data_IF_210243007336
#
_entry.id   IF_210243007336
#
_cell.length_a   1.000
_cell.length_b   1.000
_cell.length_c   1.000
_cell.angle_alpha   90.00
_cell.angle_beta   90.00
_cell.angle_gamma   90.00
#
_symmetry.space_group_name_H-M   'P 1'
#
loop_
_entity.id
_entity.type
_entity.pdbx_description
1 polymer ?
#
# COMPACT_ATOMS: atom_id res chain seq x y z
N UNK A 1 19.37 23.71 -30.49
CA UNK A 1 20.05 22.79 -29.25
C UNK A 1 19.42 21.87 -28.31
N UNK A 2 18.72 20.90 -28.47
CA UNK A 2 17.85 20.34 -27.74
C UNK A 2 18.77 19.49 -26.52
N UNK A 3 18.88 19.73 -25.47
CA UNK A 3 19.32 19.33 -24.25
C UNK A 3 18.37 18.60 -23.32
N UNK A 4 17.71 16.87 -23.83
CA UNK A 4 16.80 16.01 -23.01
C UNK A 4 17.66 14.92 -22.60
N UNK A 5 18.58 15.43 -21.22
CA UNK A 5 18.84 14.31 -20.52
C UNK A 5 18.44 14.34 -18.92
N UNK A 6 18.21 13.33 -18.23
CA UNK A 6 18.02 12.25 -18.13
C UNK A 6 16.88 11.72 -17.22
N UNK A 7 15.61 10.76 -17.93
CA UNK A 7 14.59 9.90 -16.92
C UNK A 7 15.37 9.49 -16.30
N UNK A 8 15.81 9.44 -15.03
CA UNK A 8 16.12 8.19 -14.56
C UNK A 8 15.29 7.26 -14.53
N UNK A 9 14.85 6.06 -15.18
CA UNK A 9 14.26 5.37 -14.98
C UNK A 9 14.00 4.61 -13.75
N UNK A 10 12.79 4.81 -13.28
CA UNK A 10 12.56 3.62 -11.59
C UNK A 10 12.82 2.19 -11.50
N UNK A 11 13.28 1.69 -11.12
CA UNK A 11 13.85 0.18 -11.29
C UNK A 11 12.33 -0.51 -11.18
N UNK A 12 11.98 -1.58 -12.28
CA UNK A 12 10.71 -2.14 -12.11
C UNK A 12 10.94 -3.43 -10.77
N UNK A 13 9.75 -3.34 -10.10
CA UNK A 13 9.72 -4.01 -8.82
C UNK A 13 9.91 -5.47 -8.93
N UNK A 14 10.38 -6.16 -10.32
CA UNK A 14 10.84 -7.18 -10.66
C UNK A 14 12.40 -7.45 -10.05
N UNK A 15 12.98 -6.06 -9.62
CA UNK A 15 14.31 -6.03 -9.49
C UNK A 15 14.71 -5.58 -8.06
N UNK A 16 13.38 -5.34 -7.16
CA UNK A 16 13.34 -5.28 -5.50
C UNK A 16 13.00 -6.15 -5.20
N UNK A 17 14.36 -7.23 -4.39
CA UNK A 17 14.43 -8.32 -4.03
C UNK A 17 14.20 -8.40 -2.22
N UNK A 18 14.95 -6.93 -1.67
CA UNK A 18 15.33 -7.05 -0.69
C UNK A 18 14.55 -5.86 0.14
N UNK A 19 14.10 -5.42 1.44
CA UNK A 19 13.01 -4.05 2.20
C UNK A 19 14.27 -3.42 2.00
N UNK A 20 15.57 -3.37 2.13
CA UNK A 20 16.83 -2.69 2.48
C UNK A 20 17.17 -2.08 1.07
N UNK A 21 16.68 -2.15 0.23
CA UNK A 21 17.32 -2.19 -1.30
C UNK A 21 17.06 -0.80 -1.54
N UNK A 22 18.39 0.14 -1.42
CA UNK A 22 18.73 1.73 -1.73
C UNK A 22 17.66 2.19 -3.02
N UNK A 23 17.70 1.32 -3.70
CA UNK A 23 16.56 1.60 -5.12
C UNK A 23 15.17 1.38 -4.59
N UNK A 24 15.00 0.85 -3.62
CA UNK A 24 13.48 0.81 -3.30
C UNK A 24 12.50 1.99 -3.22
N UNK A 25 11.24 2.15 -3.57
CA UNK A 25 10.68 3.39 -3.24
C UNK A 25 9.90 3.76 -2.14
N UNK A 26 10.32 2.82 -0.95
CA UNK A 26 10.05 3.16 0.59
C UNK A 26 11.41 3.57 1.35
N UNK A 27 13.03 3.21 1.03
CA UNK A 27 13.94 3.78 1.39
C UNK A 27 14.76 4.82 0.80
N UNK A 28 14.21 5.15 -0.61
CA UNK A 28 14.22 6.61 -1.18
C UNK A 28 13.59 7.60 -0.17
N UNK A 29 14.86 8.03 0.38
CA UNK A 29 15.00 8.86 1.36
C UNK A 29 15.11 10.30 0.04
N UNK A 30 13.82 11.09 0.03
CA UNK A 30 14.18 12.11 -1.49
C UNK A 30 13.64 13.41 -0.29
N UNK A 31 14.52 14.51 -0.42
CA UNK A 31 14.85 15.68 0.65
C UNK A 31 13.79 16.31 0.55
N UNK A 32 13.88 17.23 1.30
CA UNK A 32 12.87 18.29 2.05
C UNK A 32 11.78 19.35 1.20
N UNK A 33 11.69 19.10 -0.27
CA UNK A 33 10.72 19.82 -0.88
C UNK A 33 9.85 19.32 -1.30
N UNK A 34 9.33 17.70 -1.46
CA UNK A 34 8.32 17.21 -2.12
C UNK A 34 7.89 15.93 -1.61
N UNK A 35 7.12 16.32 -0.63
CA UNK A 35 6.48 15.52 0.69
C UNK A 35 5.82 14.33 -0.38
N UNK A 36 5.82 13.43 0.79
CA UNK A 36 5.21 11.59 0.46
C UNK A 36 4.07 11.83 -0.42
N UNK A 37 3.04 13.08 0.22
CA UNK A 37 1.90 13.88 -0.81
C UNK A 37 2.14 13.74 -1.87
N UNK A 38 3.03 14.47 -2.49
CA UNK A 38 2.91 14.74 -3.72
C UNK A 38 3.49 13.46 -4.73
N UNK A 39 4.09 12.15 -3.80
CA UNK A 39 4.31 11.31 -4.82
C UNK A 39 2.99 10.55 -4.97
N UNK A 40 2.13 10.42 -3.78
CA UNK A 40 1.04 9.44 -3.85
C UNK A 40 -0.14 10.25 -4.92
N UNK A 41 0.08 11.64 -5.06
CA UNK A 41 -0.88 12.23 -5.89
C UNK A 41 -0.13 11.67 -7.68
N UNK A 42 0.67 11.72 -7.96
CA UNK A 42 1.72 11.37 -9.10
C UNK A 42 1.05 9.47 -9.26
N UNK A 43 1.17 8.89 -7.88
CA UNK A 43 0.89 7.75 -8.68
C UNK A 43 -0.92 7.13 -8.61
N UNK A 44 -1.88 7.73 -8.14
CA UNK A 44 -3.12 8.51 -7.75
C UNK A 44 -3.61 8.67 -9.03
N UNK A 45 -2.43 9.81 -9.64
CA UNK A 45 -3.00 10.62 -11.21
C UNK A 45 -2.79 9.41 -12.50
N UNK A 46 -1.99 8.32 -12.04
CA UNK A 46 -1.36 7.53 -13.34
C UNK A 46 -1.76 6.48 -12.85
N UNK A 47 -2.31 6.00 -11.88
CA UNK A 47 -3.64 4.74 -11.91
C UNK A 47 -4.50 4.84 -12.81
N UNK A 48 -5.31 6.24 -12.17
CA UNK A 48 -6.70 6.94 -12.39
C UNK A 48 -6.72 7.14 -14.00
N UNK A 49 -5.56 6.93 -14.27
CA UNK A 49 -5.15 7.49 -16.31
C UNK A 49 -5.00 6.03 -16.72
N UNK A 50 -4.39 4.94 -15.86
CA UNK A 50 -4.15 3.90 -17.07
C UNK A 50 -4.98 2.88 -16.52
N UNK A 51 -6.21 2.96 -16.15
CA UNK A 51 -7.02 1.58 -15.31
C UNK A 51 -6.38 1.25 -14.24
N UNK A 52 -5.81 1.37 -13.25
CA UNK A 52 -5.11 1.26 -12.52
C UNK A 52 -3.46 0.06 -12.45
N UNK A 53 -3.18 0.80 -14.07
CA UNK A 53 -1.48 0.44 -13.66
C UNK A 53 -1.18 1.69 -13.63
N UNK A 54 0.29 1.25 -12.78
CA UNK A 54 1.49 2.05 -12.33
C UNK A 54 2.56 1.34 -12.72
N UNK A 55 3.47 2.50 -13.03
CA UNK A 55 4.45 1.63 -13.49
C UNK A 55 5.67 2.14 -12.27
N UNK A 56 7.01 1.81 -12.57
CA UNK A 56 7.93 1.96 -11.28
C UNK A 56 8.06 0.82 -10.38
N UNK A 57 7.82 1.16 -8.47
CA UNK A 57 8.17 0.57 -8.03
C UNK A 57 6.68 -0.35 -8.13
N UNK A 58 5.49 -0.14 -8.98
CA UNK A 58 4.39 -1.14 -8.80
C UNK A 58 4.06 -1.63 -10.16
N UNK A 59 5.12 -1.74 -10.98
CA UNK A 59 4.78 -2.35 -12.24
C UNK A 59 4.57 -4.08 -12.06
N UNK A 60 4.06 -4.64 -12.75
CA UNK A 60 3.87 -5.96 -13.05
C UNK A 60 3.18 -6.95 -11.34
N UNK A 61 2.42 -5.59 -10.46
CA UNK A 61 1.74 -5.95 -9.66
C UNK A 61 0.52 -5.44 -9.26
N UNK A 62 -0.71 -5.84 -8.69
CA UNK A 62 -1.71 -5.09 -8.76
C UNK A 62 -1.79 -3.83 -7.74
N UNK A 63 -2.20 -3.23 -8.03
CA UNK A 63 -2.56 -2.07 -6.48
C UNK A 63 -3.54 -1.30 -6.41
N UNK A 64 -4.01 -0.95 -5.30
CA UNK A 64 -5.50 -0.35 -5.13
C UNK A 64 -5.37 0.97 -4.37
N UNK A 65 -6.22 2.17 -4.91
CA UNK A 65 -6.34 3.24 -3.87
C UNK A 65 -7.77 3.49 -2.74
N UNK A 66 -6.62 3.32 -1.36
CA UNK A 66 -7.65 2.87 -0.43
C UNK A 66 -8.12 4.25 0.48
N UNK A 67 -9.37 4.15 -0.09
CA UNK A 67 -9.99 5.61 0.79
C UNK A 67 -10.49 5.18 1.99
N UNK A 68 -9.56 6.02 3.54
CA UNK A 68 -10.55 6.01 4.24
C UNK A 68 -10.83 7.48 5.25
N UNK A 69 -11.62 7.31 5.74
CA UNK A 69 -11.84 8.90 7.04
C UNK A 69 -11.08 8.94 7.95
N UNK A 70 -10.33 10.18 7.85
CA UNK A 70 -9.92 10.44 9.12
C UNK A 70 -10.21 10.45 10.59
N UNK A 71 -9.91 9.60 11.50
CA UNK A 71 -10.16 9.32 12.46
C UNK A 71 -10.67 10.14 13.76
N UNK A 72 -9.40 11.67 13.23
CA UNK A 72 -9.55 12.72 14.03
C UNK A 72 -9.80 14.09 13.23
N UNK A 73 -9.29 14.21 12.27
CA UNK A 73 -9.95 15.01 11.46
C UNK A 73 -11.73 14.68 10.25
N UNK A 74 -11.96 14.20 10.03
CA UNK A 74 -13.06 13.88 9.97
C UNK A 74 -13.29 13.54 7.53
N UNK A 75 -11.58 13.97 7.69
CA UNK A 75 -11.59 14.20 6.50
C UNK A 75 -11.06 12.72 5.70
N UNK A 76 -11.50 12.56 4.13
CA UNK A 76 -10.99 11.44 3.08
C UNK A 76 -9.63 11.44 2.88
N UNK A 77 -9.16 10.41 3.09
CA UNK A 77 -7.28 10.24 3.00
C UNK A 77 -7.25 9.33 2.15
N UNK A 78 -7.08 9.50 0.43
CA UNK A 78 -6.47 8.41 -0.14
C UNK A 78 -4.91 7.68 -0.29
N UNK A 79 -4.55 6.16 -0.07
CA UNK A 79 -3.62 5.83 -0.24
C UNK A 79 -3.09 4.78 -1.11
N UNK A 80 -2.30 5.20 -2.21
CA UNK A 80 -1.89 3.61 -3.12
C UNK A 80 -1.15 2.82 -2.25
N UNK A 81 -1.61 1.50 -2.19
CA UNK A 81 -1.72 -0.21 -1.64
C UNK A 81 -1.39 -1.14 -2.58
N UNK A 82 -0.55 -1.69 -2.27
CA UNK A 82 0.03 -3.34 -3.04
C UNK A 82 -1.06 -3.99 -2.02
N UNK A 83 -2.32 -5.00 -3.38
CA UNK A 83 -2.98 -6.27 -1.93
C UNK A 83 -2.38 -6.99 -1.75
N UNK A 84 -3.00 -8.37 -0.87
CA UNK A 84 -2.18 -9.07 -1.31
C UNK A 84 -3.58 -10.25 -0.82
N UNK A 85 -3.70 -11.50 -2.02
CA UNK A 85 -5.09 -12.11 -2.10
C UNK A 85 -4.64 -13.66 -1.58
N UNK A 86 -5.50 -13.88 -0.84
CA UNK A 86 -5.57 -15.19 -0.36
C UNK A 86 -6.79 -15.70 -1.03
N UNK A 87 -7.10 -16.19 -1.90
CA UNK A 87 -8.24 -16.91 -2.34
C UNK A 87 -9.26 -15.86 -2.99
N UNK A 88 -10.63 -15.44 -2.36
CA UNK A 88 -10.94 -13.92 -2.58
C UNK A 88 -10.98 -13.09 -1.93
N UNK A 89 -10.22 -13.20 -0.55
CA UNK A 89 -10.15 -12.01 0.37
C UNK A 89 -8.80 -11.70 0.41
N UNK A 90 -8.56 -10.20 0.30
CA UNK A 90 -7.61 -9.48 0.24
C UNK A 90 -7.43 -8.74 1.77
N UNK A 91 -6.00 -8.53 1.72
CA UNK A 91 -5.22 -8.18 3.03
C UNK A 91 -4.42 -6.90 2.51
N UNK A 92 -3.85 -6.27 3.24
CA UNK A 92 -3.00 -4.95 3.19
C UNK A 92 -2.28 -4.96 3.91
N UNK A 93 -0.81 -4.74 4.28
CA UNK A 93 -0.11 -3.81 5.17
C UNK A 93 0.67 -2.88 4.70
N UNK A 94 1.67 -2.62 5.87
CA UNK A 94 2.84 -1.30 5.94
C UNK A 94 4.34 -1.83 6.05
N UNK A 95 4.89 -0.80 5.59
CA UNK A 95 6.26 -0.86 5.44
C UNK A 95 6.99 0.10 6.29
N UNK A 96 6.26 1.07 6.61
CA UNK A 96 6.11 1.88 7.68
C UNK A 96 7.04 1.36 9.07
N UNK A 97 8.00 2.19 9.64
CA UNK A 97 9.13 0.86 10.67
C UNK A 97 9.42 2.20 11.81
N UNK A 98 8.58 3.14 11.93
CA UNK A 98 8.17 4.26 13.00
C UNK A 98 7.00 4.13 14.27
N UNK A 99 5.92 3.93 13.17
CA UNK A 99 4.19 3.72 13.34
C UNK A 99 3.64 2.89 12.74
N UNK A 100 2.17 2.62 12.88
CA UNK A 100 1.39 2.55 12.36
C UNK A 100 1.01 3.50 11.16
N UNK A 101 0.47 3.33 10.06
CA UNK A 101 0.26 4.17 9.50
C UNK A 101 -1.07 4.48 9.86
N UNK A 102 -1.51 5.94 9.09
CA UNK A 102 -2.51 6.58 9.46
C UNK A 102 -3.86 5.74 8.94
N UNK A 103 -3.84 5.46 7.69
CA UNK A 103 -5.40 4.54 7.27
C UNK A 103 -5.64 3.37 8.13
N UNK A 104 -4.15 2.64 8.96
CA UNK A 104 -4.66 1.38 9.79
C UNK A 104 -5.55 2.08 10.72
N UNK A 105 -5.06 3.21 12.23
CA UNK A 105 -6.19 3.96 12.61
C UNK A 105 -7.60 4.40 12.36
N UNK A 106 -7.38 5.11 11.10
CA UNK A 106 -9.14 5.31 10.36
C UNK A 106 -9.69 4.05 10.52
N UNK A 107 -9.39 2.58 9.81
CA UNK A 107 -9.67 1.78 9.57
C UNK A 107 -10.34 1.40 11.14
N UNK A 108 -9.27 1.32 12.17
CA UNK A 108 -9.82 0.58 13.54
C UNK A 108 -11.12 1.50 14.36
N UNK A 109 -10.86 2.89 13.53
CA UNK A 109 -12.11 3.66 14.12
C UNK A 109 -13.68 3.82 13.41
N UNK A 110 -13.29 3.76 12.21
CA UNK A 110 -14.55 3.47 11.00
C UNK A 110 -13.99 2.74 9.38
N UNK A 111 -14.54 1.45 10.08
CA UNK A 111 -14.25 0.48 9.09
C UNK A 111 -14.99 0.21 7.61
N UNK A 112 -15.77 1.64 7.32
CA UNK A 112 -16.46 2.54 6.23
C UNK A 112 -15.56 2.85 5.19
N UNK A 113 -14.78 2.17 3.70
CA UNK A 113 -14.00 2.69 3.18
C UNK A 113 -14.65 2.53 1.96
N UNK A 114 -13.49 2.99 0.58
CA UNK A 114 -13.30 3.25 -0.60
C UNK A 114 -12.31 2.44 -1.41
N UNK A 115 -12.19 1.30 -2.17
CA UNK A 115 -11.55 0.74 -3.18
C UNK A 115 -11.81 1.45 -4.40
N UNK A 116 -10.74 1.74 -4.84
CA UNK A 116 -10.64 2.23 -6.70
C UNK A 116 -9.36 0.65 -6.72
N UNK A 117 -10.09 -0.29 -7.60
CA UNK A 117 -9.07 -1.21 -7.78
C UNK A 117 -9.75 -1.41 -9.44
N UNK A 118 -8.32 -1.61 -10.46
CA UNK A 118 -8.09 -1.14 -11.83
C UNK A 118 -9.38 0.07 -12.50
N UNK A 119 -10.08 -0.10 -13.40
CA UNK A 119 -10.86 0.77 -13.89
C UNK A 119 -12.96 1.40 -12.83
N UNK A 120 -12.38 0.43 -11.48
CA UNK A 120 -13.78 0.41 -10.67
C UNK A 120 -14.06 1.05 -9.29
N UNK A 121 -14.49 0.86 -8.53
CA UNK A 121 -14.53 1.70 -7.32
C UNK A 121 -15.82 1.27 -6.43
N UNK A 122 -15.31 0.40 -5.96
CA UNK A 122 -16.05 -0.22 -4.79
C UNK A 122 -16.41 0.60 -3.51
N UNK A 123 -17.73 0.16 -2.62
CA UNK A 123 -17.70 0.32 -1.48
C UNK A 123 -17.12 -0.97 -0.60
N UNK A 124 -16.50 -0.59 0.52
CA UNK A 124 -15.90 -1.70 1.53
C UNK A 124 -15.96 -1.68 2.51
N UNK A 125 -15.93 -2.75 3.74
CA UNK A 125 -15.49 -2.65 4.64
C UNK A 125 -14.09 -3.13 5.01
N UNK A 126 -12.90 -2.74 5.54
CA UNK A 126 -11.50 -2.89 6.32
C UNK A 126 -11.54 -3.69 7.89
N UNK A 127 -11.05 -4.57 7.99
CA UNK A 127 -10.68 -4.60 9.34
C UNK A 127 -9.85 -5.44 9.75
N UNK A 128 -9.01 -4.39 11.11
CA UNK A 128 -7.91 -4.73 11.66
C UNK A 128 -7.54 -5.94 12.17
N UNK A 129 -7.03 -6.51 11.81
CA UNK A 129 -6.56 -8.33 12.34
C UNK A 129 -6.14 -8.40 13.48
N UNK A 130 -6.72 -9.18 14.88
CA UNK A 130 -6.16 -8.96 16.15
C UNK A 130 -6.15 -10.24 16.92
N UNK A 131 -5.41 -10.65 17.85
CA UNK A 131 -5.00 -11.93 18.07
C UNK A 131 -5.02 -13.15 17.63
N UNK A 132 -5.79 -14.27 17.27
CA UNK A 132 -5.43 -15.25 16.95
C UNK A 132 -5.87 -15.30 14.83
N UNK A 133 -6.85 -14.09 14.79
CA UNK A 133 -6.88 -14.02 13.71
C UNK A 133 -5.57 -13.46 12.72
N UNK A 134 -5.23 -12.43 13.74
CA UNK A 134 -3.80 -11.45 13.28
C UNK A 134 -2.51 -12.72 13.07
N UNK A 135 -2.30 -13.83 14.07
CA UNK A 135 -1.38 -14.50 14.30
C UNK A 135 -1.77 -15.75 12.64
N UNK A 136 -2.63 -16.02 12.64
CA UNK A 136 -3.34 -16.85 11.38
C UNK A 136 -2.47 -16.60 10.11
N UNK A 137 -3.30 -14.78 10.04
CA UNK A 137 -2.77 -14.63 8.78
C UNK A 137 -1.46 -13.72 8.69
N UNK A 138 -0.74 -13.29 9.71
CA UNK A 138 0.58 -12.91 9.79
C UNK A 138 1.64 -14.26 9.32
N UNK A 139 1.36 -15.14 9.55
CA UNK A 139 2.35 -16.39 8.99
C UNK A 139 1.92 -16.99 8.21
N UNK A 140 0.69 -16.82 7.17
CA UNK A 140 0.75 -16.82 5.66
C UNK A 140 1.18 -15.67 4.90
N UNK A 141 0.93 -14.33 5.76
CA UNK A 141 1.94 -13.00 4.54
C UNK A 141 3.44 -13.11 4.79
N UNK A 142 3.77 -13.43 5.75
CA UNK A 142 5.62 -13.53 5.80
C UNK A 142 6.15 -14.57 5.49
N UNK A 143 4.81 -16.24 4.54
CA UNK A 143 5.34 -16.98 4.00
C UNK A 143 5.08 -16.32 2.65
N UNK A 144 4.16 -15.80 2.03
CA UNK A 144 3.75 -15.61 0.99
C UNK A 144 4.53 -14.29 0.28
N UNK A 145 5.09 -13.27 1.17
CA UNK A 145 5.75 -12.10 1.07
C UNK A 145 6.96 -11.83 1.43
N UNK A 146 8.30 -12.34 1.01
CA UNK A 146 9.65 -12.30 1.38
C UNK A 146 10.25 -10.65 2.04
N UNK A 147 9.60 -9.85 1.29
CA UNK A 147 9.78 -8.21 1.62
C UNK A 147 9.27 -8.13 2.79
N UNK A 148 7.91 -8.60 3.29
CA UNK A 148 7.44 -8.18 4.76
C UNK A 148 7.83 -9.10 5.52
N UNK A 149 8.64 -10.42 5.20
CA UNK A 149 9.22 -11.52 5.97
C UNK A 149 10.38 -10.65 6.54
N UNK A 150 11.20 -10.19 5.85
CA UNK A 150 12.67 -9.68 5.60
C UNK A 150 12.14 -8.18 6.93
N UNK A 151 11.25 -7.39 6.29
CA UNK A 151 11.07 -6.58 7.15
C UNK A 151 10.36 -6.07 8.50
N UNK A 152 9.37 -7.44 8.88
CA UNK A 152 8.91 -7.66 10.21
C UNK A 152 10.38 -8.12 11.41
N UNK A 153 11.23 -8.47 10.57
CA UNK A 153 12.53 -9.17 10.83
C UNK A 153 13.50 -8.32 12.05
N UNK A 154 13.12 -6.48 11.01
CA UNK A 154 13.80 -5.64 11.79
C UNK A 154 13.55 -4.90 12.81
N UNK A 155 11.77 -4.81 12.77
CA UNK A 155 11.32 -4.47 13.82
C UNK A 155 10.57 -5.29 14.79
N UNK A 156 10.13 -4.18 15.72
CA UNK A 156 9.85 -5.47 17.48
C UNK A 156 8.76 -5.76 17.47
N UNK A 157 7.85 -5.00 16.13
CA UNK A 157 6.30 -4.61 16.79
C UNK A 157 5.68 -5.72 15.50
N UNK A 158 4.30 -6.18 15.62
CA UNK A 158 4.32 -6.78 14.53
C UNK A 158 3.61 -5.58 13.86
N UNK A 159 3.89 -6.02 12.32
CA UNK A 159 2.98 -5.77 11.08
C UNK A 159 1.40 -5.03 10.88
N UNK A 160 1.42 -4.17 10.64
CA UNK A 160 -0.13 -3.71 10.62
C UNK A 160 -0.48 -4.33 9.70
N UNK A 161 -1.70 -5.59 9.93
CA UNK A 161 -2.60 -6.07 8.90
C UNK A 161 -3.78 -5.78 9.06
N UNK A 162 -4.64 -5.57 7.83
CA UNK A 162 -5.82 -5.20 7.50
C UNK A 162 -6.76 -6.37 6.65
N UNK A 163 -7.60 -6.96 7.09
CA UNK A 163 -8.51 -7.58 5.81
C UNK A 163 -9.21 -6.33 5.02
N UNK A 164 -9.56 -6.54 3.87
CA UNK A 164 -10.74 -5.78 3.26
C UNK A 164 -11.68 -6.73 2.42
N UNK A 165 -12.92 -6.48 2.73
CA UNK A 165 -13.82 -6.79 2.42
C UNK A 165 -14.76 -6.51 0.95
N UNK A 166 -14.92 -6.44 -0.33
CA UNK A 166 -15.84 -5.17 -1.17
C UNK A 166 -17.19 -5.58 -0.62
N UNK A 167 -18.00 -4.92 -0.59
CA UNK A 167 -19.15 -5.12 -0.66
C UNK A 167 -19.77 -5.25 -2.00
N UNK A 168 -20.14 -6.71 -2.09
CA UNK A 168 -20.86 -7.12 -3.66
C UNK A 168 -21.49 -6.15 -4.24
N UNK A 169 -21.30 -6.99 -5.92
CA UNK A 169 -22.45 -5.57 -6.66
C UNK A 169 -23.20 -6.24 -6.46
N UNK A 170 -24.59 -5.75 -6.13
CA UNK A 170 -26.04 -6.30 -5.52
C UNK A 170 -26.35 -6.36 -7.49
#
# INVERSE_FOLDING_TARGET
MNDIESTAGQPDRAEITEYNDPNAPWNQARDDEGSIATWNDDVIKEFRENSGKVGGAYAGGDLILLTTTGAKSGKRHTTPLGPLYRDTTMYVSSFVDDRYPAWWHNIKANPQITIELRDKTYQATGKVLEAEAYDEFAAWVLTENPLLADFQSKIDRPIPLVVLTLDGES
#
